data_IF_959734527944
#
_entry.id   IF_959734527944
#
_cell.length_a   1.000
_cell.length_b   1.000
_cell.length_c   1.000
_cell.angle_alpha   90.00
_cell.angle_beta   90.00
_cell.angle_gamma   90.00
#
_symmetry.space_group_name_H-M   'P 1'
#
loop_
_entity.id
_entity.type
_entity.pdbx_description
1 polymer ?
#
# COMPACT_ATOMS: atom_id res chain seq x y z
N UNK A 1 -12.64 -8.33 24.79
CA UNK A 1 -12.89 -9.10 23.69
C UNK A 1 -14.08 -9.52 22.65
N UNK A 2 -15.58 -9.81 23.28
CA UNK A 2 -16.61 -9.84 22.96
C UNK A 2 -17.02 -8.71 22.57
N UNK A 3 -17.07 -7.46 23.44
CA UNK A 3 -17.33 -5.76 23.13
C UNK A 3 -16.34 -5.35 21.89
N UNK A 4 -15.28 -5.64 21.55
CA UNK A 4 -14.56 -5.43 20.54
C UNK A 4 -14.92 -5.77 18.99
N UNK A 5 -15.22 -6.99 19.40
CA UNK A 5 -16.66 -7.82 18.03
C UNK A 5 -17.88 -7.09 17.83
N UNK A 6 -18.17 -6.36 18.65
CA UNK A 6 -19.68 -5.66 18.34
C UNK A 6 -19.59 -4.63 18.31
N UNK A 7 -18.10 -3.85 18.18
CA UNK A 7 -18.16 -2.67 18.33
C UNK A 7 -17.58 -2.89 16.93
N UNK A 8 -17.10 -3.68 15.95
CA UNK A 8 -16.91 -3.66 14.65
C UNK A 8 -17.42 -4.75 13.46
N UNK A 9 -17.82 -5.09 14.55
CA UNK A 9 -19.13 -6.27 13.59
C UNK A 9 -19.88 -5.42 12.22
N UNK A 10 -20.76 -4.30 12.81
CA UNK A 10 -21.40 -3.67 11.41
C UNK A 10 -20.46 -2.76 10.64
N UNK A 11 -19.70 -2.35 10.92
CA UNK A 11 -18.46 -1.51 10.86
C UNK A 11 -17.63 -2.37 9.40
N UNK A 12 -17.38 -3.33 9.75
CA UNK A 12 -16.78 -4.76 8.33
C UNK A 12 -17.61 -5.34 7.85
N UNK A 13 -19.17 -5.33 8.15
CA UNK A 13 -20.38 -5.22 7.30
C UNK A 13 -20.82 -4.34 6.43
N UNK A 14 -20.66 -3.29 6.88
CA UNK A 14 -20.94 -1.57 6.06
C UNK A 14 -19.62 -1.64 5.76
N UNK A 15 -18.50 -1.89 5.18
CA UNK A 15 -17.53 -1.51 4.57
C UNK A 15 -17.62 -2.15 3.28
N UNK A 16 -16.69 -1.55 2.38
CA UNK A 16 -16.56 -2.27 1.11
C UNK A 16 -15.52 -4.10 1.08
N UNK A 17 -14.94 -4.35 2.37
CA UNK A 17 -14.63 -5.30 2.85
C UNK A 17 -15.80 -6.31 2.97
N UNK A 18 -16.59 -5.76 3.49
CA UNK A 18 -17.79 -6.95 4.11
C UNK A 18 -18.48 -8.08 3.42
N UNK A 19 -18.11 -8.00 1.89
CA UNK A 19 -18.63 -8.36 0.77
C UNK A 19 -17.50 -9.95 0.55
N UNK A 20 -16.19 -9.60 1.38
CA UNK A 20 -15.62 -10.39 1.09
C UNK A 20 -14.93 -11.50 2.83
N UNK A 21 -15.69 -11.00 3.96
CA UNK A 21 -15.09 -11.07 4.73
C UNK A 21 -16.50 -12.84 4.95
N UNK A 22 -15.34 -14.15 5.09
CA UNK A 22 -15.53 -15.18 5.61
C UNK A 22 -15.74 -15.53 7.03
N UNK A 23 -14.75 -15.09 7.65
CA UNK A 23 -14.59 -14.70 9.03
C UNK A 23 -13.92 -14.23 9.80
N UNK A 24 -13.88 -13.28 10.98
CA UNK A 24 -13.60 -13.05 11.31
C UNK A 24 -12.90 -12.52 12.98
N UNK A 25 -11.55 -12.51 13.66
CA UNK A 25 -10.95 -13.15 14.69
C UNK A 25 -10.27 -11.65 14.98
N UNK A 26 -10.09 -11.78 16.99
CA UNK A 26 -9.28 -10.50 17.57
C UNK A 26 -8.16 -10.95 18.14
N UNK A 27 -7.12 -10.74 17.95
CA UNK A 27 -5.85 -10.94 18.82
C UNK A 27 -5.60 -9.55 19.66
N UNK A 28 -5.73 -10.19 20.61
CA UNK A 28 -5.01 -8.88 21.76
C UNK A 28 -3.56 -9.18 21.51
N UNK A 29 -2.59 -7.58 21.71
CA UNK A 29 -1.20 -7.79 22.00
C UNK A 29 -1.08 -7.78 23.10
N UNK A 30 0.30 -7.80 23.62
CA UNK A 30 0.29 -7.27 25.47
C UNK A 30 -0.33 -6.32 26.02
N UNK A 31 -1.14 -6.36 27.35
CA UNK A 31 -1.58 -5.19 28.05
C UNK A 31 -0.54 -4.53 28.88
N UNK A 32 -1.00 -3.21 27.99
CA UNK A 32 0.06 -1.66 28.39
C UNK A 32 -0.87 -1.38 29.58
N UNK A 33 -0.59 0.01 30.20
CA UNK A 33 -0.86 0.93 31.23
C UNK A 33 -2.53 1.29 30.91
N UNK A 34 -2.48 1.64 29.87
CA UNK A 34 -3.80 2.36 29.23
C UNK A 34 -4.62 1.70 28.51
N UNK A 35 -3.79 1.16 27.22
CA UNK A 35 -4.50 0.65 26.42
C UNK A 35 -3.75 -1.14 26.06
N UNK A 36 -4.79 -1.68 25.22
CA UNK A 36 -4.57 -3.37 24.74
C UNK A 36 -4.54 -3.23 23.51
N UNK A 37 -3.30 -3.25 22.58
CA UNK A 37 -3.59 -3.72 21.26
C UNK A 37 -4.55 -4.49 20.50
N UNK A 38 -5.25 -3.92 19.71
CA UNK A 38 -5.89 -5.31 19.12
C UNK A 38 -5.68 -5.46 17.74
N UNK A 39 -5.10 -6.18 17.50
CA UNK A 39 -5.25 -6.95 15.48
C UNK A 39 -6.50 -7.46 14.90
N UNK A 40 -7.44 -6.56 14.35
CA UNK A 40 -8.41 -7.69 13.65
C UNK A 40 -7.65 -8.09 12.32
N UNK A 41 -8.26 -9.20 12.41
CA UNK A 41 -7.66 -10.44 11.92
C UNK A 41 -9.10 -11.49 10.93
N UNK A 42 -8.82 -11.14 9.34
CA UNK A 42 -10.32 -11.54 8.68
C UNK A 42 -9.72 -12.61 7.53
N UNK A 43 -10.51 -13.68 7.57
CA UNK A 43 -10.65 -14.52 6.62
C UNK A 43 -11.59 -14.13 5.40
N UNK A 44 -10.96 -13.94 3.93
CA UNK A 44 -11.32 -13.85 2.94
C UNK A 44 -12.10 -14.83 2.54
N UNK A 45 -13.06 -14.85 1.54
CA UNK A 45 -13.78 -15.69 0.81
C UNK A 45 -13.05 -15.42 -0.55
N UNK A 46 -13.06 -16.52 -1.86
CA UNK A 46 -12.20 -16.26 -3.18
C UNK A 46 -12.65 -15.44 -3.86
N UNK A 47 -14.20 -14.24 -3.72
CA UNK A 47 -14.12 -13.69 -4.69
C UNK A 47 -12.90 -12.36 -4.28
N UNK A 48 -12.15 -12.67 -3.39
CA UNK A 48 -11.50 -11.61 -2.36
C UNK A 48 -9.96 -11.77 -3.45
N UNK A 49 -9.56 -13.19 -3.87
CA UNK A 49 -8.49 -12.72 -4.53
C UNK A 49 -8.40 -12.63 -6.03
N UNK A 50 -9.42 -12.16 -6.59
CA UNK A 50 -9.98 -11.57 -7.96
C UNK A 50 -10.13 -10.50 -7.57
N UNK A 51 -9.85 -9.13 -6.61
CA UNK A 51 -9.61 -8.01 -6.42
C UNK A 51 -8.40 -7.70 -6.78
N UNK A 52 -8.46 -6.75 -8.14
CA UNK A 52 -6.91 -6.11 -8.42
C UNK A 52 -6.49 -5.33 -7.03
N UNK A 53 -4.95 -4.72 -6.79
CA UNK A 53 -4.60 -4.48 -6.15
C UNK A 53 -5.17 -3.15 -5.45
N UNK A 54 -5.38 -2.48 -6.77
CA UNK A 54 -6.10 -0.90 -6.23
C UNK A 54 -7.34 -1.27 -5.74
N UNK A 55 -8.31 -2.40 -5.84
CA UNK A 55 -9.27 -2.40 -4.83
C UNK A 55 -9.39 -3.10 -4.27
N UNK A 56 -8.58 -3.86 -3.81
CA UNK A 56 -7.92 -4.74 -2.25
C UNK A 56 -7.37 -3.51 -1.59
N UNK A 57 -6.68 -2.51 -2.20
CA UNK A 57 -6.21 -1.49 -1.44
C UNK A 57 -7.57 -0.46 -0.76
N UNK A 58 -8.24 -0.43 -1.99
CA UNK A 58 -9.59 0.62 -1.48
C UNK A 58 -11.02 -0.18 -0.52
N UNK A 59 -10.64 -1.49 -0.44
CA UNK A 59 -11.45 -2.48 0.07
C UNK A 59 -10.99 -2.23 1.85
N UNK A 60 -9.96 -2.65 1.84
CA UNK A 60 -9.47 -2.57 3.03
C UNK A 60 -9.03 -1.27 3.70
N UNK A 61 -9.12 0.03 2.77
CA UNK A 61 -8.77 1.17 3.39
C UNK A 61 -9.67 1.53 4.27
N UNK A 62 -11.21 1.52 3.04
CA UNK A 62 -12.53 1.75 3.90
C UNK A 62 -12.91 1.40 5.18
N UNK A 63 -12.68 -0.25 5.06
CA UNK A 63 -12.54 -0.97 6.26
C UNK A 63 -11.83 -0.41 7.53
N UNK A 64 -10.88 -0.10 7.18
CA UNK A 64 -9.61 0.48 8.35
C UNK A 64 -9.81 1.50 8.49
N UNK A 65 -10.42 2.68 7.41
CA UNK A 65 -11.10 4.22 8.68
C UNK A 65 -12.13 3.91 9.13
N UNK A 66 -13.27 3.02 8.78
CA UNK A 66 -14.19 2.80 9.43
C UNK A 66 -14.04 1.88 10.96
N UNK A 67 -12.72 0.91 11.08
CA UNK A 67 -12.93 0.84 12.32
C UNK A 67 -11.92 2.04 13.23
N UNK A 68 -11.07 2.58 12.62
CA UNK A 68 -10.13 2.88 13.62
C UNK A 68 -10.41 4.74 13.55
N UNK A 69 -10.83 5.62 12.25
CA UNK A 69 -11.42 6.51 12.22
C UNK A 69 -12.46 6.77 13.43
N UNK A 70 -12.88 5.90 14.00
CA UNK A 70 -14.30 6.18 15.12
C UNK A 70 -13.71 6.48 16.16
N UNK A 71 -12.52 6.36 16.80
CA UNK A 71 -11.71 6.06 18.05
C UNK A 71 -12.98 5.93 19.21
N UNK A 72 -13.53 4.65 18.81
CA UNK A 72 -14.15 3.79 19.70
C UNK A 72 -13.28 3.55 21.09
N UNK A 73 -13.64 4.05 22.15
CA UNK A 73 -13.24 3.49 23.62
C UNK A 73 -13.73 2.12 23.63
N UNK A 74 -13.23 1.39 22.97
CA UNK A 74 -14.31 -0.15 23.70
C UNK A 74 -13.43 -0.85 24.66
N UNK A 75 -13.40 -1.57 25.87
CA UNK A 75 -13.10 -1.83 26.99
C UNK A 75 -12.33 -2.92 26.47
N UNK A 76 -10.91 -3.49 27.04
CA UNK A 76 -10.16 -4.61 26.70
C UNK A 76 -10.32 -5.28 28.08
N UNK A 77 -11.17 -5.11 29.04
CA UNK A 77 -11.07 -5.09 30.00
C UNK A 77 -11.03 -4.57 31.24
N UNK A 78 -11.42 -4.52 32.78
CA UNK A 78 -11.21 -3.70 33.91
C UNK A 78 -11.04 -2.40 33.18
N UNK A 79 -9.98 -1.13 33.45
CA UNK A 79 -10.05 -0.06 33.23
C UNK A 79 -9.03 0.31 32.03
N UNK A 80 -9.23 -0.63 30.87
CA UNK A 80 -7.68 -0.53 30.14
C UNK A 80 -8.88 -0.60 28.61
N UNK A 81 -8.32 0.02 27.23
CA UNK A 81 -9.11 0.14 26.33
C UNK A 81 -8.36 -0.34 25.35
N UNK A 82 -9.47 -1.05 24.53
CA UNK A 82 -8.91 -1.28 23.33
C UNK A 82 -8.31 -0.18 22.35
N UNK A 83 -6.91 -0.70 21.36
CA UNK A 83 -6.31 0.10 20.60
C UNK A 83 -6.44 -0.44 19.39
N UNK A 84 -6.84 -0.45 18.49
CA UNK A 84 -6.46 -0.69 17.08
C UNK A 84 -5.28 -0.72 16.36
N UNK A 85 -4.66 -1.72 16.06
CA UNK A 85 -3.17 -1.38 15.25
C UNK A 85 -3.25 -1.97 13.50
N UNK A 86 -3.94 -3.01 13.76
CA UNK A 86 -4.28 -3.04 12.17
C UNK A 86 -5.54 -3.99 11.31
N UNK A 87 -5.51 -4.17 10.38
CA UNK A 87 -6.37 -5.29 9.85
C UNK A 87 -5.61 -5.75 8.44
N UNK A 88 -5.51 -7.32 9.16
CA UNK A 88 -4.72 -8.20 8.48
C UNK A 88 -6.04 -9.28 7.78
N UNK A 89 -6.19 -9.32 6.47
CA UNK A 89 -6.54 -10.13 5.46
C UNK A 89 -5.82 -11.14 5.06
N UNK A 90 -6.50 -12.18 5.41
CA UNK A 90 -5.70 -13.65 4.69
C UNK A 90 -6.49 -14.17 3.83
N UNK A 91 -6.36 -14.47 2.11
CA UNK A 91 -7.02 -15.46 1.54
C UNK A 91 -5.98 -16.58 1.38
N UNK A 92 -6.63 -17.50 0.12
CA UNK A 92 -5.88 -18.76 -0.17
C UNK A 92 -4.04 -18.84 -0.54
N UNK A 93 -3.99 -17.53 -0.84
CA UNK A 93 -2.52 -17.50 -1.20
C UNK A 93 -1.56 -16.24 -0.49
N UNK A 94 -2.55 -15.65 -0.08
CA UNK A 94 -1.72 -14.10 0.37
C UNK A 94 -2.15 -13.44 1.25
N UNK A 95 -1.28 -12.71 2.19
CA UNK A 95 -1.76 -12.16 3.51
C UNK A 95 -1.57 -10.26 2.93
N UNK A 96 -2.19 -9.93 3.68
CA UNK A 96 -2.50 -8.16 3.75
C UNK A 96 -3.19 -7.56 4.76
N UNK A 97 -2.19 -6.64 5.22
CA UNK A 97 -1.49 -6.30 6.64
C UNK A 97 -1.75 -4.09 6.06
N UNK A 98 -2.85 -3.73 6.95
CA UNK A 98 -2.91 -2.60 6.75
C UNK A 98 -2.84 -1.92 8.23
N UNK A 99 -1.62 -1.37 8.40
CA UNK A 99 -1.45 -0.56 10.18
C UNK A 99 -1.59 1.03 10.04
N UNK A 100 -1.88 1.14 11.31
CA UNK A 100 -2.35 2.70 11.21
C UNK A 100 -0.97 3.38 11.34
N UNK A 101 0.20 3.09 12.06
CA UNK A 101 1.48 3.68 11.33
C UNK A 101 1.74 3.96 9.74
N UNK A 102 1.43 2.92 8.85
CA UNK A 102 1.98 2.85 7.18
C UNK A 102 1.06 3.48 6.79
N UNK A 103 -0.70 3.10 7.11
CA UNK A 103 -1.74 3.72 6.01
C UNK A 103 -1.66 2.79 4.49
N UNK A 104 -0.31 2.29 4.05
CA UNK A 104 -0.31 1.51 3.14
C UNK A 104 -1.02 0.03 3.98
N UNK A 105 -1.22 -0.54 1.99
CA UNK A 105 -1.36 -2.30 2.31
C UNK A 105 0.29 -2.99 1.79
N UNK A 106 0.09 -3.87 2.69
CA UNK A 106 1.55 -4.27 3.12
C UNK A 106 0.82 -5.95 2.65
N UNK A 107 1.59 -6.84 1.57
CA UNK A 107 1.38 -8.17 0.90
C UNK A 107 2.25 -8.67 0.96
N UNK A 108 1.87 -10.14 1.68
CA UNK A 108 3.37 -10.96 1.64
C UNK A 108 4.48 -10.51 2.45
N UNK A 109 4.12 -9.66 3.43
CA UNK A 109 5.95 -8.83 4.16
C UNK A 109 6.70 -8.37 3.04
N UNK A 110 6.52 -7.99 1.81
CA UNK A 110 7.92 -7.05 1.05
C UNK A 110 6.86 -6.26 -0.19
N UNK A 111 5.57 -6.28 -0.08
CA UNK A 111 5.39 -5.76 -1.61
C UNK A 111 4.36 -4.47 -0.87
N UNK A 112 4.85 -3.79 -0.76
CA UNK A 112 3.87 -2.51 -0.63
C UNK A 112 2.88 -1.91 -1.68
N UNK A 113 1.53 -1.18 -1.61
CA UNK A 113 0.76 -1.10 -2.11
C UNK A 113 0.38 0.44 -1.50
N UNK A 114 0.68 1.79 -2.17
CA UNK A 114 0.59 3.02 -1.08
C UNK A 114 -0.84 3.70 -1.58
N UNK A 115 -1.04 4.91 -0.56
CA UNK A 115 -2.37 5.90 -1.16
C UNK A 115 -1.82 7.16 -2.46
N UNK A 116 -0.25 7.11 -2.60
CA UNK A 116 0.08 7.44 -4.03
C UNK A 116 -0.34 6.36 -5.16
N UNK A 117 0.22 5.15 -5.21
CA UNK A 117 0.29 4.15 -5.79
C UNK A 117 -1.46 4.18 -6.42
N UNK A 118 -2.62 4.06 -5.34
CA UNK A 118 -4.11 4.22 -5.73
C UNK A 118 -4.48 5.51 -6.16
N UNK A 119 -3.72 6.86 -6.04
CA UNK A 119 -4.14 7.70 -6.57
C UNK A 119 -3.72 7.77 -8.54
N UNK A 120 -2.30 7.27 -8.44
CA UNK A 120 -1.51 7.16 -9.99
C UNK A 120 -2.92 6.34 -11.15
N UNK A 121 -3.02 4.65 -10.12
CA UNK A 121 -3.37 4.16 -10.38
C UNK A 121 -4.82 4.12 -11.19
N UNK A 122 -5.73 4.84 -10.03
CA UNK A 122 -6.83 5.47 -10.26
C UNK A 122 -7.26 6.72 -11.59
N UNK A 123 -6.17 7.72 -11.55
CA UNK A 123 -6.35 8.43 -12.91
C UNK A 123 -6.21 7.99 -14.27
N UNK A 124 -5.38 6.89 -13.92
CA UNK A 124 -4.58 6.59 -15.50
C UNK A 124 -6.32 5.40 -15.78
N UNK A 125 -6.58 4.86 -14.52
CA UNK A 125 -8.45 4.19 -14.99
C UNK A 125 -8.60 5.17 -15.46
N UNK A 126 -9.36 5.76 -15.04
CA UNK A 126 -10.00 7.74 -15.49
C UNK A 126 -9.57 7.81 -17.03
N UNK A 127 -8.46 7.72 -17.30
CA UNK A 127 -8.11 8.23 -18.45
C UNK A 127 -8.25 6.79 -19.42
N UNK A 128 -8.11 5.84 -19.00
CA UNK A 128 -8.50 4.59 -19.74
C UNK A 128 -9.60 4.52 -20.35
N UNK A 129 -10.32 4.73 -19.69
CA UNK A 129 -11.71 4.72 -19.51
C UNK A 129 -12.56 5.97 -20.34
N UNK A 130 -11.82 7.47 -20.36
CA UNK A 130 -11.85 8.79 -21.28
C UNK A 130 -11.67 8.09 -22.39
N UNK A 131 -10.53 7.38 -22.82
CA UNK A 131 -9.88 7.12 -24.44
C UNK A 131 -10.86 6.34 -24.90
N UNK A 132 -11.51 5.22 -23.64
CA UNK A 132 -11.87 3.83 -24.16
C UNK A 132 -13.52 4.52 -25.19
N UNK A 133 -14.27 5.53 -24.22
CA UNK A 133 -15.06 6.28 -24.92
C UNK A 133 -15.58 7.24 -25.38
N UNK A 134 -13.91 7.92 -25.97
CA UNK A 134 -13.75 8.34 -27.36
C UNK A 134 -13.49 7.43 -28.43
N UNK A 135 -12.93 6.33 -28.53
CA UNK A 135 -12.65 5.28 -29.34
C UNK A 135 -14.43 4.96 -29.59
N UNK A 136 -15.11 4.85 -29.01
CA UNK A 136 -16.21 3.92 -29.33
C UNK A 136 -16.83 5.02 -30.48
N UNK A 137 -16.24 6.25 -30.60
CA UNK A 137 -17.22 7.25 -31.09
C UNK A 137 -16.77 8.25 -32.79
N UNK A 138 -15.47 8.35 -32.74
CA UNK A 138 -14.34 8.49 -33.74
C UNK A 138 -13.66 8.04 -34.87
N UNK A 139 -14.09 7.99 -35.97
CA UNK A 139 -13.36 7.72 -36.70
C UNK A 139 -11.83 8.88 -37.32
N UNK A 140 -10.84 8.81 -37.50
CA UNK A 140 -10.13 9.88 -38.11
C UNK A 140 -9.49 10.95 -37.68
N UNK A 141 -7.79 10.96 -38.09
CA UNK A 141 -7.44 11.90 -37.92
C UNK A 141 -6.87 13.30 -36.92
N UNK A 142 -5.99 13.30 -35.89
CA UNK A 142 -4.65 14.25 -36.70
C UNK A 142 -4.03 14.61 -35.36
N UNK A 143 -2.59 14.50 -35.75
CA UNK A 143 -1.48 15.20 -35.71
C UNK A 143 -1.49 16.26 -34.36
N UNK A 144 -1.30 15.91 -33.22
CA UNK A 144 -0.86 17.04 -32.36
C UNK A 144 0.52 16.98 -31.72
N UNK A 145 1.82 17.35 -32.23
CA UNK A 145 2.92 17.55 -31.64
C UNK A 145 3.22 18.60 -30.56
N UNK A 146 2.60 18.05 -29.34
CA UNK A 146 2.85 19.36 -28.07
C UNK A 146 4.47 19.51 -27.91
N UNK A 147 4.81 20.91 -28.12
CA UNK A 147 6.06 21.12 -27.69
C UNK A 147 6.47 21.05 -26.31
N UNK A 148 7.42 20.48 -26.07
CA UNK A 148 7.00 20.72 -24.27
C UNK A 148 8.99 20.96 -24.60
N UNK A 149 9.17 21.78 -23.57
CA UNK A 149 10.63 22.47 -23.98
C UNK A 149 11.27 22.17 -22.27
N UNK A 150 12.27 21.48 -22.12
CA UNK A 150 12.80 20.58 -21.36
C UNK A 150 14.00 21.78 -20.68
N UNK A 151 13.35 21.97 -19.61
CA UNK A 151 14.60 22.57 -18.25
C UNK A 151 14.65 21.50 -17.37
N UNK A 152 15.81 20.73 -17.27
CA UNK A 152 16.44 19.87 -16.37
C UNK A 152 16.20 18.05 -17.07
N UNK A 153 17.56 17.91 -17.39
CA UNK A 153 17.30 16.98 -17.58
C UNK A 153 16.75 15.67 -17.23
N UNK A 154 15.32 15.34 -17.16
CA UNK A 154 14.91 14.25 -16.29
C UNK A 154 15.57 12.96 -17.00
N UNK A 155 15.64 12.06 -16.15
CA UNK A 155 16.44 10.54 -16.09
C UNK A 155 15.55 9.63 -15.78
N UNK A 156 15.96 9.12 -17.12
CA UNK A 156 14.30 7.55 -16.88
C UNK A 156 15.34 6.30 -16.90
N UNK A 157 14.70 5.57 -16.39
CA UNK A 157 14.85 4.02 -16.67
C UNK A 157 14.27 3.25 -17.67
N UNK A 158 15.19 1.96 -18.26
CA UNK A 158 15.02 1.18 -19.25
C UNK A 158 13.40 0.96 -20.06
N UNK A 159 12.60 0.71 -18.86
CA UNK A 159 11.07 1.35 -19.12
C UNK A 159 10.41 2.47 -18.90
N UNK A 160 11.01 3.48 -18.63
CA UNK A 160 11.17 4.98 -19.36
C UNK A 160 10.19 5.24 -17.68
N UNK A 161 10.98 5.27 -16.85
CA UNK A 161 10.02 5.65 -15.86
C UNK A 161 11.17 6.58 -14.94
N UNK A 162 10.49 7.92 -14.65
CA UNK A 162 11.60 8.64 -13.73
C UNK A 162 12.55 8.30 -12.50
N UNK A 163 13.54 8.38 -12.82
CA UNK A 163 14.52 8.23 -11.86
C UNK A 163 14.08 8.61 -10.33
N UNK A 164 13.51 9.95 -10.51
CA UNK A 164 13.35 10.65 -9.10
C UNK A 164 12.11 9.53 -8.56
N UNK A 165 11.39 8.93 -9.44
CA UNK A 165 9.76 8.09 -8.98
C UNK A 165 10.72 7.10 -7.80
N UNK A 166 11.34 5.91 -9.19
CA UNK A 166 12.54 4.79 -8.58
C UNK A 166 12.80 5.25 -7.29
N UNK A 167 13.56 5.82 -6.42
CA UNK A 167 14.36 6.70 -5.97
C UNK A 167 13.38 6.51 -4.58
N UNK A 168 12.37 7.41 -4.54
CA UNK A 168 11.60 8.13 -4.15
C UNK A 168 11.27 6.45 -3.45
N UNK A 169 10.42 5.34 -4.03
CA UNK A 169 9.72 4.47 -3.21
C UNK A 169 11.12 3.78 -2.59
N UNK A 170 12.44 3.43 -3.66
CA UNK A 170 13.54 2.69 -3.00
C UNK A 170 13.79 3.36 -1.29
N UNK A 171 14.07 4.57 -0.78
CA UNK A 171 13.80 5.45 -0.17
C UNK A 171 12.67 5.10 1.09
N UNK A 172 11.46 4.96 0.51
CA UNK A 172 10.71 4.27 1.32
C UNK A 172 10.65 2.74 2.45
N UNK A 173 11.19 2.06 1.26
CA UNK A 173 11.20 1.03 1.52
C UNK A 173 12.19 0.70 2.31
N UNK A 174 12.84 0.93 2.00
CA UNK A 174 14.76 1.36 2.70
C UNK A 174 14.14 1.44 4.43
N UNK A 175 13.75 2.84 4.62
CA UNK A 175 13.14 3.12 5.57
C UNK A 175 12.52 2.04 6.98
N UNK A 176 11.11 0.80 5.97
CA UNK A 176 10.73 0.32 6.54
C UNK A 176 11.67 -1.01 7.01
N UNK A 177 12.37 -1.53 5.71
CA UNK A 177 13.20 -2.75 5.84
C UNK A 177 14.10 -2.18 7.47
N UNK A 178 14.92 -0.81 7.30
CA UNK A 178 15.68 -1.01 8.46
C UNK A 178 15.15 -0.20 9.89
N UNK A 179 13.58 0.03 9.91
CA UNK A 179 13.29 0.96 10.89
C UNK A 179 14.00 2.27 11.00
N UNK A 180 14.57 2.89 9.98
CA UNK A 180 14.96 4.37 10.17
C UNK A 180 16.34 4.19 10.04
N UNK A 181 16.78 3.17 9.67
CA UNK A 181 18.57 2.79 10.08
C UNK A 181 19.06 2.28 11.23
N UNK A 182 17.70 2.19 12.25
CA UNK A 182 17.84 1.58 13.60
C UNK A 182 19.08 0.22 13.40
N UNK A 183 18.24 -1.13 12.34
CA UNK A 183 18.61 -2.14 12.51
C UNK A 183 19.65 -2.38 11.12
N UNK A 184 20.16 -1.33 10.21
CA UNK A 184 20.75 -1.35 9.25
C UNK A 184 21.79 -2.22 8.69
N UNK A 185 21.69 -3.23 8.05
CA UNK A 185 22.97 -4.15 7.10
C UNK A 185 22.84 -4.12 6.29
N UNK A 186 23.84 -3.05 6.00
CA UNK A 186 24.05 -2.92 4.08
C UNK A 186 24.07 -4.23 3.08
N UNK A 187 24.63 -5.19 3.21
CA UNK A 187 25.06 -6.46 2.57
C UNK A 187 23.15 -7.29 2.46
N UNK A 188 22.22 -6.76 3.46
CA UNK A 188 20.81 -7.69 3.19
C UNK A 188 20.00 -6.82 2.84
N UNK A 189 20.32 -5.07 3.56
CA UNK A 189 19.21 -4.11 2.95
C UNK A 189 19.26 -3.69 1.89
N UNK A 190 20.57 -3.65 1.13
CA UNK A 190 20.58 -2.44 0.00
C UNK A 190 20.24 -3.43 -1.05
N UNK A 191 20.57 -5.21 -1.08
CA UNK A 191 20.22 -6.07 -2.42
C UNK A 191 18.49 -6.07 -2.58
N UNK A 192 17.61 -6.20 -0.87
CA UNK A 192 16.72 -6.04 -0.76
C UNK A 192 15.70 -5.18 -1.43
N UNK A 193 15.98 -3.68 -0.94
CA UNK A 193 15.53 -2.25 -1.58
C UNK A 193 16.02 -2.36 -3.26
N UNK A 194 16.77 -3.33 -3.59
CA UNK A 194 17.33 -2.98 -5.48
C UNK A 194 16.00 -3.92 -5.98
N UNK A 195 16.34 -5.06 -5.52
CA UNK A 195 15.09 -6.22 -6.02
C UNK A 195 13.48 -5.72 -5.48
N UNK A 196 13.22 -5.14 -4.50
CA UNK A 196 11.73 -4.60 -4.37
C UNK A 196 11.73 -3.43 -5.65
N UNK A 197 12.45 -2.80 -5.66
CA UNK A 197 12.03 -1.78 -6.95
C UNK A 197 12.28 -2.24 -7.99
N UNK A 198 13.04 -3.41 -8.48
CA UNK A 198 13.24 -4.18 -9.65
C UNK A 198 11.95 -5.05 -9.99
N UNK A 199 11.39 -5.36 -9.36
CA UNK A 199 9.99 -6.60 -9.07
C UNK A 199 9.18 -5.07 -9.41
N UNK A 200 9.18 -4.12 -8.73
CA UNK A 200 7.69 -3.20 -8.60
C UNK A 200 7.90 -2.01 -9.85
N UNK A 201 9.26 -1.98 -10.41
CA UNK A 201 9.08 -1.28 -12.26
C UNK A 201 9.60 -2.17 -12.85
N UNK A 202 9.53 -3.53 -13.00
CA UNK A 202 10.12 -4.09 -14.36
C UNK A 202 11.28 -3.36 -15.21
N UNK A 203 12.22 -3.34 -13.44
CA UNK A 203 14.07 -3.40 -14.25
C UNK A 203 14.63 -4.31 -13.91
N UNK A 204 15.86 -4.28 -13.72
CA UNK A 204 17.21 -5.30 -12.83
C UNK A 204 17.29 -4.20 -11.49
N UNK A 205 17.41 -5.54 -10.76
CA UNK A 205 17.97 -4.79 -9.47
C UNK A 205 19.57 -3.99 -9.53
N UNK A 206 20.29 -4.61 -10.43
CA UNK A 206 21.59 -3.62 -10.67
C UNK A 206 21.06 -2.31 -11.41
N UNK A 207 19.94 -2.07 -12.41
CA UNK A 207 19.83 -1.08 -12.75
C UNK A 207 18.89 -0.12 -11.70
N UNK A 208 18.01 -0.52 -10.47
CA UNK A 208 17.77 -0.03 -9.13
C UNK A 208 18.43 0.59 -8.31
N UNK A 209 20.16 -0.16 -8.36
CA UNK A 209 20.91 0.27 -7.87
C UNK A 209 21.94 1.12 -7.69
N UNK A 210 21.86 1.45 -9.39
CA UNK A 210 22.39 2.82 -9.86
C UNK A 210 21.38 3.63 -10.18
N UNK A 211 20.42 3.56 -10.14
CA UNK A 211 19.63 4.63 -10.02
C UNK A 211 19.62 5.39 -8.45
N UNK A 212 19.65 4.44 -7.65
CA UNK A 212 19.64 4.85 -5.90
C UNK A 212 21.04 6.01 -5.89
N UNK A 213 21.90 5.12 -6.17
CA UNK A 213 23.31 5.62 -5.71
C UNK A 213 23.81 7.27 -6.99
N UNK A 214 23.13 7.39 -8.04
CA UNK A 214 23.04 8.32 -9.15
C UNK A 214 21.90 9.79 -8.71
N UNK A 215 20.91 9.25 -7.71
CA UNK A 215 20.00 10.39 -7.75
C UNK A 215 20.58 10.74 -6.37
N UNK A 216 21.00 9.89 -5.68
CA UNK A 216 21.25 10.40 -4.37
C UNK A 216 22.69 11.42 -4.35
N UNK A 217 23.64 10.72 -5.44
CA UNK A 217 24.98 11.78 -5.67
C UNK A 217 24.74 13.26 -6.18
N UNK A 218 23.29 13.50 -7.26
CA UNK A 218 22.66 14.18 -7.92
C UNK A 218 22.25 15.35 -7.05
N UNK A 219 21.62 15.05 -6.11
CA UNK A 219 20.93 15.92 -4.36
C UNK A 219 22.38 16.54 -4.06
N UNK A 220 23.68 16.48 -4.20
CA UNK A 220 24.58 16.84 -3.37
C UNK A 220 25.73 17.57 -4.08
N UNK A 221 25.32 17.77 -5.42
CA UNK A 221 26.04 18.57 -6.34
C UNK A 221 25.14 19.74 -7.04
#
# INVERSE_FOLDING_TARGET
MKEVETATKDKLEDSQLGPYIETVTYKAGEKGDDDTPVSVQIKANEKFSDLSKMETYAAMNDAFDKIIGSYNQVSCGGNNNCRYTDIQVLDNQDTYVMNIMYRGLLINDFETYTKNDYIVDADRKEQREKTKAINNTYTSNSNNTSKYTPHNKEQYSSNGINYKSIFTFMKEQYNILTNNDENYIPEIHDPQVAEIAAKRFGITAKEAGYIYEKVQMDAFN
#
